data_IF_007049239327
#
_entry.id   IF_007049239327
#
_cell.length_a   1.000
_cell.length_b   1.000
_cell.length_c   1.000
_cell.angle_alpha   90.00
_cell.angle_beta   90.00
_cell.angle_gamma   90.00
#
_symmetry.space_group_name_H-M   'P 1'
#
loop_
_entity.id
_entity.type
_entity.pdbx_description
1 polymer ?
#
# COMPACT_ATOMS: atom_id res chain seq x y z
N UNK A 1 9.91 -25.81 -16.53
CA UNK A 1 9.35 -27.17 -15.38
C UNK A 1 9.02 -25.81 -14.19
N UNK A 2 7.91 -25.86 -13.81
CA UNK A 2 7.43 -25.11 -12.85
C UNK A 2 7.63 -25.92 -11.27
N UNK A 3 8.78 -26.14 -10.61
CA UNK A 3 8.82 -27.07 -10.08
C UNK A 3 9.40 -25.93 -8.50
N UNK A 4 8.05 -25.94 -7.70
CA UNK A 4 8.31 -25.79 -6.35
C UNK A 4 8.15 -24.02 -6.54
N UNK A 5 6.68 -23.36 -6.97
CA UNK A 5 6.33 -22.17 -6.46
C UNK A 5 6.33 -22.18 -4.88
N UNK A 6 6.73 -21.42 -4.02
CA UNK A 6 6.44 -21.84 -2.78
C UNK A 6 5.67 -20.45 -2.50
N UNK A 7 4.16 -20.56 -2.46
CA UNK A 7 3.44 -19.70 -2.09
C UNK A 7 3.87 -19.28 -0.54
N UNK A 8 4.02 -20.15 0.59
CA UNK A 8 4.13 -20.03 2.20
C UNK A 8 5.30 -18.74 2.37
N UNK A 9 6.78 -19.11 1.20
CA UNK A 9 7.85 -18.56 1.09
C UNK A 9 7.32 -16.94 0.97
N UNK A 10 6.28 -16.99 -0.03
CA UNK A 10 6.02 -15.50 -0.90
C UNK A 10 4.99 -14.72 0.04
N UNK A 11 4.03 -15.23 0.26
CA UNK A 11 3.42 -14.94 1.52
C UNK A 11 4.10 -14.44 2.81
N UNK A 12 5.07 -15.08 3.63
CA UNK A 12 5.99 -14.41 4.12
C UNK A 12 6.63 -13.56 3.80
N UNK A 13 7.30 -13.31 2.58
CA UNK A 13 7.62 -12.03 2.53
C UNK A 13 7.29 -11.22 2.27
N UNK A 14 6.06 -11.16 1.76
CA UNK A 14 5.21 -10.41 1.29
C UNK A 14 4.39 -9.59 2.99
N UNK A 15 4.28 -10.27 3.96
CA UNK A 15 3.68 -9.48 5.22
C UNK A 15 3.59 -8.80 5.65
N UNK A 16 5.12 -7.90 5.25
CA UNK A 16 4.92 -6.25 5.52
C UNK A 16 4.05 -5.24 4.56
N UNK A 17 4.33 -5.52 3.28
CA UNK A 17 3.51 -4.90 2.51
C UNK A 17 1.82 -5.40 2.56
N UNK A 18 1.81 -6.33 3.06
CA UNK A 18 0.03 -6.74 3.19
C UNK A 18 -0.61 -6.14 4.68
N UNK A 19 0.54 -5.92 5.91
CA UNK A 19 0.22 -5.10 6.71
C UNK A 19 0.10 -3.37 6.53
N UNK A 20 1.42 -3.10 5.73
CA UNK A 20 1.09 -1.75 5.60
C UNK A 20 0.93 -1.12 4.44
N UNK A 21 0.96 -1.78 3.36
CA UNK A 21 0.73 -1.12 2.09
C UNK A 21 -0.83 -1.60 1.61
N UNK A 22 -1.19 -2.33 2.42
CA UNK A 22 -2.59 -3.12 1.54
C UNK A 22 -3.43 -2.83 2.91
N UNK A 23 -3.62 -3.46 3.71
CA UNK A 23 -4.34 -3.62 4.85
C UNK A 23 -4.61 -2.07 5.96
N UNK A 24 -3.19 -1.73 6.21
CA UNK A 24 -2.91 -0.04 6.80
C UNK A 24 -3.72 0.48 6.14
N UNK A 25 -3.12 0.95 5.09
CA UNK A 25 -4.09 2.05 4.04
C UNK A 25 -4.99 2.14 3.85
N UNK A 26 -5.91 0.99 2.99
CA UNK A 26 -7.15 0.41 3.39
C UNK A 26 -7.67 0.93 4.26
N UNK A 27 -7.45 0.68 5.47
CA UNK A 27 -7.98 0.57 6.68
C UNK A 27 -8.19 2.38 6.88
N UNK A 28 -7.54 3.05 6.66
CA UNK A 28 -7.12 3.90 7.00
C UNK A 28 -7.25 5.10 6.13
N UNK A 29 -7.57 4.58 4.62
CA UNK A 29 -8.54 5.55 3.45
C UNK A 29 -9.89 5.49 3.61
N UNK A 30 -10.26 3.99 4.20
CA UNK A 30 -11.85 4.06 4.75
C UNK A 30 -11.92 4.85 5.51
N UNK A 31 -11.96 4.59 6.58
CA UNK A 31 -11.98 5.50 7.39
C UNK A 31 -11.80 6.59 7.70
N UNK A 32 -10.90 7.41 6.94
CA UNK A 32 -10.74 9.01 6.68
C UNK A 32 -12.01 9.44 5.89
N UNK A 33 -12.36 8.51 4.53
CA UNK A 33 -13.49 8.56 4.47
C UNK A 33 -14.71 9.03 4.65
N UNK A 34 -14.96 7.65 5.05
CA UNK A 34 -16.81 7.22 6.04
C UNK A 34 -17.05 8.48 7.01
N UNK A 35 -15.61 9.12 8.10
CA UNK A 35 -15.76 10.00 9.24
C UNK A 35 -15.80 11.38 8.42
N UNK A 36 -15.56 11.70 6.92
CA UNK A 36 -15.61 12.96 6.09
C UNK A 36 -14.05 13.88 6.71
N UNK A 37 -12.94 12.98 7.04
CA UNK A 37 -12.18 13.81 7.70
C UNK A 37 -10.89 13.64 6.76
N UNK A 38 -10.97 12.97 5.57
CA UNK A 38 -10.23 13.02 3.99
C UNK A 38 -11.27 13.06 3.01
N UNK A 39 -10.39 13.70 1.78
CA UNK A 39 -11.03 13.76 0.75
C UNK A 39 -9.79 12.85 -0.20
N UNK A 40 -9.85 11.89 -1.01
CA UNK A 40 -9.09 11.05 -1.75
C UNK A 40 -8.34 12.10 -3.43
N UNK A 41 -6.92 12.68 -3.09
CA UNK A 41 -6.10 13.45 -3.94
C UNK A 41 -5.83 12.81 -5.52
N UNK A 42 -5.86 11.66 -4.97
CA UNK A 42 -5.62 11.04 -6.46
C UNK A 42 -7.12 10.64 -7.21
N UNK A 43 -6.84 11.26 -8.25
CA UNK A 43 -8.51 11.24 -9.17
C UNK A 43 -8.86 10.24 -9.81
N UNK A 44 -7.71 9.29 -10.50
CA UNK A 44 -8.48 8.01 -10.27
C UNK A 44 -8.39 7.29 -9.47
N UNK A 45 -8.67 7.43 -7.99
CA UNK A 45 -9.04 6.07 -6.78
C UNK A 45 -10.51 7.21 -6.44
N UNK A 46 -10.66 8.43 -6.42
CA UNK A 46 -11.72 9.10 -6.61
C UNK A 46 -12.79 8.83 -7.41
N UNK A 47 -12.40 9.12 -8.69
CA UNK A 47 -13.21 8.35 -9.35
C UNK A 47 -13.91 6.71 -9.41
N UNK A 48 -12.79 6.46 -9.33
CA UNK A 48 -13.05 4.51 -9.25
C UNK A 48 -14.13 4.40 -7.54
N UNK A 49 -13.63 5.34 -6.61
CA UNK A 49 -14.52 5.41 -5.30
C UNK A 49 -16.31 5.66 -5.39
N UNK A 50 -16.31 6.29 -6.72
CA UNK A 50 -17.39 7.27 -7.06
C UNK A 50 -18.42 6.53 -7.25
N UNK A 51 -17.67 5.79 -8.82
CA UNK A 51 -18.70 4.91 -9.69
C UNK A 51 -18.90 3.35 -8.54
N UNK A 52 -17.55 2.83 -8.15
CA UNK A 52 -17.88 1.35 -7.41
C UNK A 52 -17.66 1.37 -6.29
N UNK A 53 -17.79 2.62 -5.30
CA UNK A 53 -17.46 2.43 -4.07
C UNK A 53 -16.47 1.67 -3.29
N UNK A 54 -16.01 1.60 -1.94
CA UNK A 54 -15.07 0.52 -1.39
C UNK A 54 -14.30 -0.89 -2.57
N UNK A 55 -15.18 -1.12 -2.96
CA UNK A 55 -14.69 -2.65 -3.48
C UNK A 55 -14.07 -2.05 -4.64
N UNK A 56 -13.81 -0.95 -5.34
CA UNK A 56 -12.70 -1.00 -6.42
C UNK A 56 -11.43 -0.24 -5.73
N UNK A 57 -11.17 -0.20 -4.41
CA UNK A 57 -10.04 -0.47 -3.77
C UNK A 57 -9.29 -1.53 -3.29
N UNK A 58 -10.66 -1.83 -2.94
CA UNK A 58 -9.88 -3.53 -3.09
C UNK A 58 -9.38 -4.32 -3.98
N UNK A 59 -10.20 -4.05 -5.13
CA UNK A 59 -9.77 -4.75 -6.30
C UNK A 59 -8.23 -4.00 -6.76
N UNK A 60 -8.13 -2.77 -6.56
CA UNK A 60 -6.81 -2.85 -7.00
C UNK A 60 -5.75 -3.02 -5.77
N UNK A 61 -6.12 -3.27 -4.89
CA UNK A 61 -5.03 -4.21 -4.11
C UNK A 61 -4.55 -5.21 -4.38
N UNK A 62 -5.79 -6.23 -4.60
CA UNK A 62 -5.55 -7.33 -5.01
C UNK A 62 -5.13 -7.76 -6.86
N UNK A 63 -5.33 -6.62 -7.16
CA UNK A 63 -4.06 -6.47 -8.68
C UNK A 63 -2.84 -6.24 -8.10
N UNK A 64 -2.46 -5.33 -7.35
CA UNK A 64 -1.26 -4.81 -7.09
C UNK A 64 -0.68 -6.61 -6.01
N UNK A 65 -1.27 -7.15 -5.53
CA UNK A 65 -0.66 -8.48 -5.18
C UNK A 65 -0.14 -9.55 -6.32
N UNK A 66 -1.56 -8.97 -7.68
CA UNK A 66 -0.77 -10.59 -8.44
C UNK A 66 0.21 -9.96 -8.93
N UNK A 67 0.23 -8.98 -9.38
CA UNK A 67 1.61 -7.93 -9.98
C UNK A 67 3.14 -8.33 -9.08
N UNK A 68 2.86 -8.00 -7.68
CA UNK A 68 4.32 -8.81 -6.90
C UNK A 68 4.29 -10.19 -7.16
N UNK A 69 3.24 -10.70 -6.91
CA UNK A 69 3.81 -12.31 -6.87
C UNK A 69 4.28 -12.58 -8.47
N UNK A 70 3.95 -12.01 -9.56
CA UNK A 70 4.46 -11.75 -10.77
C UNK A 70 5.88 -11.41 -11.34
N UNK A 71 6.34 -10.60 -10.37
CA UNK A 71 7.89 -10.08 -9.72
C UNK A 71 8.30 -10.87 -9.26
N UNK A 72 7.50 -11.57 -8.10
CA UNK A 72 8.52 -12.54 -7.42
C UNK A 72 9.10 -14.21 -7.83
N UNK A 73 7.69 -14.31 -8.95
CA UNK A 73 7.96 -15.28 -9.47
C UNK A 73 9.64 -15.03 -10.88
N UNK A 74 9.35 -13.86 -12.08
CA UNK A 74 10.14 -13.50 -12.67
C UNK A 74 11.73 -13.39 -12.15
N UNK A 75 11.79 -12.42 -10.49
CA UNK A 75 13.10 -12.79 -10.20
C UNK A 75 13.48 -13.68 -9.32
N UNK A 76 12.82 -14.83 -8.34
CA UNK A 76 12.78 -16.19 -8.45
C UNK A 76 13.67 -16.90 -9.49
N UNK A 77 13.15 -17.04 -10.56
CA UNK A 77 13.52 -17.52 -11.87
C UNK A 77 14.92 -17.01 -12.45
N UNK A 78 15.39 -16.11 -12.00
CA UNK A 78 16.63 -15.48 -12.67
C UNK A 78 17.67 -15.30 -11.84
N UNK A 79 17.25 -15.79 -10.32
CA UNK A 79 18.19 -16.14 -9.42
C UNK A 79 18.99 -14.23 -8.44
N UNK A 80 17.37 -13.45 -8.81
CA UNK A 80 18.11 -12.39 -8.55
C UNK A 80 16.86 -11.94 -6.81
N UNK A 81 17.62 -12.58 -6.23
CA UNK A 81 16.55 -12.40 -4.74
C UNK A 81 17.00 -11.08 -3.93
N UNK A 82 18.43 -10.74 -4.45
CA UNK A 82 18.52 -9.63 -3.54
C UNK A 82 17.67 -8.18 -4.22
N UNK A 83 17.33 -8.23 -5.30
CA UNK A 83 16.50 -7.37 -6.34
C UNK A 83 14.85 -7.53 -5.86
N UNK A 84 14.40 -8.78 -5.27
CA UNK A 84 12.83 -9.01 -4.71
C UNK A 84 13.12 -8.84 -3.41
N UNK A 85 14.00 -8.90 -2.60
CA UNK A 85 14.57 -8.05 -1.07
C UNK A 85 14.25 -6.36 -0.95
N UNK A 86 15.09 -5.76 -2.17
CA UNK A 86 15.10 -4.27 -2.24
C UNK A 86 13.71 -4.23 -2.72
N UNK A 87 12.94 -4.29 -3.50
CA UNK A 87 11.81 -3.98 -4.09
C UNK A 87 10.47 -4.34 -2.58
N UNK A 88 10.73 -5.39 -2.01
CA UNK A 88 9.61 -5.77 -1.01
C UNK A 88 9.68 -5.03 0.15
N UNK A 89 10.94 -4.54 0.39
CA UNK A 89 11.34 -3.03 1.28
C UNK A 89 10.53 -2.06 0.73
N UNK A 90 11.27 -1.39 -0.32
CA UNK A 90 10.61 -0.22 -0.70
C UNK A 90 9.06 -0.05 -0.79
N UNK A 91 8.71 -1.26 -1.18
CA UNK A 91 6.86 -1.04 -1.20
C UNK A 91 6.69 -0.71 0.05
N UNK A 92 7.20 -1.94 1.06
CA UNK A 92 6.66 -1.78 2.88
C UNK A 92 6.89 -0.35 3.57
N UNK A 93 8.22 0.77 2.92
CA UNK A 93 8.43 1.76 3.52
C UNK A 93 7.59 2.89 2.80
N UNK A 94 7.29 2.41 1.74
CA UNK A 94 5.81 3.65 0.84
C UNK A 94 4.67 2.82 1.70
N UNK A 95 4.43 1.81 1.76
CA UNK A 95 3.18 1.74 2.81
C UNK A 95 3.48 2.19 4.45
N UNK A 96 4.15 2.03 4.62
CA UNK A 96 4.04 2.96 6.01
C UNK A 96 4.17 4.37 6.07
N UNK A 97 4.59 5.13 4.98
CA UNK A 97 4.77 6.07 5.03
C UNK A 97 3.70 6.90 4.61
N UNK A 98 2.54 6.15 3.87
CA UNK A 98 1.21 6.33 3.47
C UNK A 98 0.09 5.95 4.89
N UNK A 99 0.51 5.25 5.49
CA UNK A 99 -0.20 4.82 6.56
C UNK A 99 -0.07 6.17 7.70
N UNK A 100 1.33 6.58 7.56
CA UNK A 100 1.26 7.44 8.68
C UNK A 100 1.26 8.91 8.71
N UNK A 101 1.03 8.78 6.88
CA UNK A 101 0.30 9.98 6.47
C UNK A 101 -1.22 10.06 6.57
N UNK A 102 -2.06 9.03 6.39
CA UNK A 102 -3.73 8.94 6.00
C UNK A 102 -3.48 9.07 8.12
N UNK A 103 -2.82 8.74 8.83
CA UNK A 103 -3.28 8.83 10.61
C UNK A 103 -3.42 10.48 10.87
N UNK A 104 -1.93 11.08 10.41
CA UNK A 104 -1.85 12.51 10.74
C UNK A 104 -3.07 12.93 9.90
N UNK A 105 -3.45 12.96 8.93
CA UNK A 105 -4.66 13.34 8.00
C UNK A 105 -6.35 13.56 9.14
N UNK A 106 -6.21 12.08 9.86
CA UNK A 106 -7.29 11.46 10.63
C UNK A 106 -6.83 12.18 11.95
N UNK A 107 -5.97 12.08 12.41
CA UNK A 107 -5.76 12.78 13.85
C UNK A 107 -6.08 14.62 13.91
N UNK A 108 -5.71 14.89 13.08
CA UNK A 108 -6.18 16.55 12.82
C UNK A 108 -4.29 16.89 13.20
N UNK A 109 -3.53 16.16 12.77
CA UNK A 109 -1.93 17.03 13.23
C UNK A 109 -1.30 16.96 12.27
N UNK A 110 -1.95 17.68 10.69
CA UNK A 110 -1.54 17.97 9.95
C UNK A 110 -0.88 19.62 9.87
N UNK A 111 -1.84 20.12 10.13
CA UNK A 111 -1.95 21.60 10.17
C UNK A 111 -1.10 22.01 11.04
N UNK A 112 -0.91 22.10 12.54
CA UNK A 112 0.17 21.44 13.48
C UNK A 112 1.54 21.77 12.79
N UNK A 113 1.21 20.25 12.06
CA UNK A 113 3.14 19.77 11.68
C UNK A 113 3.65 20.83 10.25
N UNK A 114 2.79 21.39 9.78
CA UNK A 114 3.03 21.98 8.31
C UNK A 114 3.40 23.26 9.08
N UNK A 115 2.54 24.05 9.85
CA UNK A 115 3.00 25.18 10.40
C UNK A 115 4.50 24.91 10.78
N UNK A 116 4.92 24.30 11.51
CA UNK A 116 5.87 23.90 12.46
C UNK A 116 7.31 24.20 11.21
N UNK A 117 7.17 23.07 9.84
CA UNK A 117 7.96 22.85 9.29
C UNK A 117 8.50 24.33 8.46
N UNK A 118 7.15 24.89 8.26
CA UNK A 118 7.59 26.41 7.40
C UNK A 118 7.65 27.63 8.44
N UNK A 119 7.64 27.37 9.73
CA UNK A 119 7.93 28.33 10.42
C UNK A 119 9.66 28.23 10.92
N UNK A 120 10.34 27.47 10.64
CA UNK A 120 11.82 27.47 10.51
C UNK A 120 12.54 27.89 9.36
#
# INVERSE_FOLDING_TARGET
>A
MLKNVDFGEFFHDLRYVLIFYVLGDLLTTVFAIENGMGYEANFLIAVLLDYFGYYSIVILKLIFISFCFLDYLYLKRRGYRSMWDITRHMITLLGILVVINNLLVISGLWVPIYSFIYSI
#
